data_IF_113272139719
#
_entry.id   IF_113272139719
#
_cell.length_a   1.000
_cell.length_b   1.000
_cell.length_c   1.000
_cell.angle_alpha   90.00
_cell.angle_beta   90.00
_cell.angle_gamma   90.00
#
_symmetry.space_group_name_H-M   'P 1'
#
loop_
_entity.id
_entity.type
_entity.pdbx_description
1 polymer ?
#
# COMPACT_ATOMS: atom_id res chain seq x y z
N UNK A 1 -4.07 0.95 11.17
CA UNK A 1 -5.68 1.56 11.50
C UNK A 1 -6.63 0.23 11.83
N UNK A 2 -7.47 0.02 12.80
CA UNK A 2 -8.40 -1.51 12.82
C UNK A 2 -10.23 -0.50 12.43
N UNK A 3 -10.25 -1.71 11.87
CA UNK A 3 -12.08 -0.78 11.69
C UNK A 3 -12.74 -1.67 12.59
N UNK A 4 -13.63 -1.46 13.44
CA UNK A 4 -14.64 -2.24 14.40
C UNK A 4 -15.84 -2.05 13.79
N UNK A 5 -17.11 -3.35 13.70
CA UNK A 5 -18.15 -3.08 13.38
C UNK A 5 -19.17 -2.12 14.49
N UNK A 6 -19.08 -1.17 14.56
CA UNK A 6 -19.75 -0.56 15.98
C UNK A 6 -19.99 1.12 15.85
N UNK A 7 -21.22 1.63 15.85
CA UNK A 7 -21.43 3.06 15.53
C UNK A 7 -20.38 3.68 16.41
N UNK A 8 -19.84 4.00 18.00
CA UNK A 8 -19.57 4.46 19.17
C UNK A 8 -18.23 3.59 18.62
N UNK A 9 -17.73 5.10 19.15
CA UNK A 9 -15.51 4.95 19.40
C UNK A 9 -15.83 3.73 20.81
N UNK A 10 -14.93 2.82 20.88
CA UNK A 10 -14.63 2.51 22.27
C UNK A 10 -12.94 2.14 21.91
N UNK A 11 -12.20 3.28 23.32
CA UNK A 11 -10.50 3.19 23.17
C UNK A 11 -10.20 1.95 23.60
N UNK A 12 -11.01 0.92 24.62
CA UNK A 12 -10.58 -0.60 25.05
C UNK A 12 -10.02 -1.20 24.06
N UNK A 13 -10.81 -0.93 22.93
CA UNK A 13 -10.49 -1.90 21.64
C UNK A 13 -8.90 -1.93 20.98
N UNK A 14 -8.20 -0.65 21.11
CA UNK A 14 -6.99 -0.16 20.84
C UNK A 14 -6.12 -0.59 22.31
N UNK A 15 -6.80 -0.86 22.84
CA UNK A 15 -5.09 -1.43 24.32
C UNK A 15 -4.36 -2.34 23.66
N UNK A 16 -3.25 -2.39 24.57
CA UNK A 16 -2.08 -3.32 23.47
C UNK A 16 -1.59 -2.81 22.29
N UNK A 17 -2.58 -2.64 21.21
CA UNK A 17 -2.56 -2.19 19.61
C UNK A 17 -0.93 -2.20 19.61
N UNK A 18 -0.26 -2.36 18.16
CA UNK A 18 1.27 -1.61 17.87
C UNK A 18 1.03 0.10 17.85
N UNK A 19 2.07 0.54 18.25
CA UNK A 19 2.52 1.69 18.31
C UNK A 19 1.65 2.53 17.46
N UNK A 20 1.51 3.91 17.22
CA UNK A 20 1.12 4.58 16.05
C UNK A 20 -0.54 3.57 15.45
N UNK A 21 -1.02 2.74 15.78
CA UNK A 21 -2.24 2.41 15.36
C UNK A 21 -3.35 3.33 15.95
N UNK A 22 -4.66 3.38 15.13
CA UNK A 22 -6.03 3.85 15.20
C UNK A 22 -7.02 2.88 14.81
N UNK A 23 -8.31 3.56 15.10
CA UNK A 23 -9.48 2.98 15.11
C UNK A 23 -10.24 3.78 14.07
N UNK A 24 -11.39 3.06 13.45
CA UNK A 24 -12.31 3.86 13.06
C UNK A 24 -13.34 2.43 13.03
N UNK A 25 -14.74 3.23 12.93
CA UNK A 25 -16.09 2.31 14.12
C UNK A 25 -16.71 2.74 12.44
N UNK A 26 -17.66 1.53 11.86
CA UNK A 26 -18.70 1.39 10.95
C UNK A 26 -19.60 0.39 11.22
N UNK A 27 -20.57 0.48 11.69
CA UNK A 27 -21.73 -0.75 11.92
C UNK A 27 -21.71 -2.34 11.44
N UNK A 28 -20.99 -2.08 10.01
CA UNK A 28 -21.03 -3.18 9.22
C UNK A 28 -19.63 -3.85 8.95
N UNK A 29 -18.40 -2.96 9.64
CA UNK A 29 -16.99 -3.79 10.12
C UNK A 29 -16.09 -3.49 8.83
N UNK A 30 -16.63 -3.00 7.87
CA UNK A 30 -16.13 -2.84 6.36
C UNK A 30 -15.29 -1.59 6.21
N UNK A 31 -14.34 -1.42 5.80
CA UNK A 31 -14.25 -0.17 5.00
C UNK A 31 -15.09 0.60 4.05
N UNK A 32 -15.29 2.21 4.54
CA UNK A 32 -15.94 2.90 3.68
C UNK A 32 -15.59 3.70 2.91
N UNK A 33 -15.54 4.72 2.07
CA UNK A 33 -15.18 5.68 1.16
C UNK A 33 -14.10 6.61 2.02
N UNK A 34 -15.29 7.05 2.90
CA UNK A 34 -14.76 8.10 3.76
C UNK A 34 -13.93 7.50 4.74
N UNK A 35 -13.62 6.93 5.18
CA UNK A 35 -12.77 5.57 6.13
C UNK A 35 -11.55 5.76 5.44
N UNK A 36 -11.75 5.58 4.54
CA UNK A 36 -10.08 5.30 3.07
C UNK A 36 -9.91 6.79 2.96
N UNK A 37 -10.60 7.29 3.12
CA UNK A 37 -9.55 9.27 2.92
C UNK A 37 -8.76 9.05 3.80
N UNK A 38 -9.66 9.04 4.86
CA UNK A 38 -9.01 9.31 6.41
C UNK A 38 -7.54 8.54 6.86
N UNK A 39 -7.56 7.04 6.33
CA UNK A 39 -6.67 6.71 6.46
C UNK A 39 -5.61 7.05 5.34
N UNK A 40 -6.01 7.34 4.46
CA UNK A 40 -4.88 8.17 3.23
C UNK A 40 -4.19 9.25 3.61
N UNK A 41 -5.10 10.32 4.59
CA UNK A 41 -4.77 11.61 4.82
C UNK A 41 -3.57 10.94 5.98
N UNK A 42 -3.74 10.39 6.49
CA UNK A 42 -2.96 9.88 7.83
C UNK A 42 -1.70 8.97 7.50
N UNK A 43 -2.14 8.46 6.38
CA UNK A 43 -0.63 7.84 5.55
C UNK A 43 0.50 8.36 4.57
N UNK A 44 -0.08 10.18 4.14
CA UNK A 44 0.38 11.04 3.86
C UNK A 44 1.26 11.46 5.10
N UNK A 45 0.62 11.88 5.64
CA UNK A 45 1.46 12.47 7.56
C UNK A 45 2.45 11.24 7.74
N UNK A 46 2.29 9.99 7.90
CA UNK A 46 3.10 8.88 7.66
C UNK A 46 4.83 9.01 6.66
N UNK A 47 3.91 9.21 5.39
CA UNK A 47 5.14 9.20 4.44
C UNK A 47 5.75 9.91 4.21
N UNK A 48 5.54 11.56 4.26
CA UNK A 48 5.65 12.71 3.88
C UNK A 48 6.27 12.95 2.92
N UNK A 49 5.65 12.41 1.37
CA UNK A 49 5.95 12.82 0.13
C UNK A 49 5.96 14.01 -0.02
N UNK A 50 6.93 14.46 -1.12
CA UNK A 50 7.14 15.77 -1.58
C UNK A 50 7.86 15.49 -2.80
N UNK A 51 8.13 16.36 -3.66
CA UNK A 51 8.76 16.68 -5.09
C UNK A 51 9.63 15.46 -5.52
N UNK A 52 10.80 16.31 -4.46
CA UNK A 52 11.74 15.52 -3.89
C UNK A 52 11.98 13.98 -4.17
N UNK A 53 10.71 13.48 -2.70
CA UNK A 53 10.65 11.75 -2.73
C UNK A 53 9.11 11.68 -2.83
N UNK A 54 8.58 11.87 -4.46
CA UNK A 54 7.51 10.93 -4.31
C UNK A 54 7.31 9.50 -3.92
N UNK A 55 5.64 9.26 -3.76
CA UNK A 55 5.56 8.39 -2.70
C UNK A 55 4.41 7.43 -4.00
N UNK A 56 4.79 5.94 -4.37
CA UNK A 56 3.41 5.77 -5.14
C UNK A 56 2.53 4.92 -4.08
N UNK A 57 1.09 4.87 -4.35
CA UNK A 57 0.55 4.13 -3.45
C UNK A 57 -0.28 3.07 -4.39
N UNK A 58 -0.11 1.48 -3.99
CA UNK A 58 -0.60 0.56 -5.02
C UNK A 58 -1.60 -0.16 -3.86
N UNK A 59 -2.84 -0.55 -5.02
CA UNK A 59 -3.85 -0.77 -4.19
C UNK A 59 -4.96 -1.53 -5.29
N UNK A 60 -5.58 -2.77 -4.55
CA UNK A 60 -6.93 -3.22 -4.90
C UNK A 60 -7.63 -2.14 -5.86
N UNK A 61 -8.60 -2.89 -6.69
CA UNK A 61 -9.31 -2.12 -7.16
C UNK A 61 -11.04 -1.82 -7.23
N UNK A 62 -10.91 -2.49 -6.00
CA UNK A 62 -12.27 -2.15 -4.79
C UNK A 62 -13.02 -1.10 -4.71
N UNK A 63 -14.01 -0.40 -5.25
CA UNK A 63 -15.09 0.60 -5.50
C UNK A 63 -15.11 1.28 -4.26
N UNK A 64 -14.85 1.08 -3.38
CA UNK A 64 -14.84 1.91 -1.48
C UNK A 64 -13.39 2.80 -1.95
N UNK A 65 -12.26 2.07 -2.54
CA UNK A 65 -11.10 3.18 -2.97
C UNK A 65 -10.68 3.65 -4.25
N UNK A 66 -11.73 3.05 -5.04
CA UNK A 66 -11.61 4.15 -6.71
C UNK A 66 -12.32 4.76 -7.23
N UNK A 67 -13.57 5.13 -6.45
CA UNK A 67 -14.36 6.16 -6.57
C UNK A 67 -14.52 7.19 -6.00
N UNK A 68 -13.93 7.78 -5.57
CA UNK A 68 -13.69 9.00 -4.92
C UNK A 68 -12.54 10.20 -5.71
N UNK A 69 -13.61 11.57 -5.95
CA UNK A 69 -12.31 12.46 -6.75
C UNK A 69 -11.92 13.45 -5.61
N UNK A 70 -12.62 13.53 -3.96
CA UNK A 70 -11.22 13.60 -2.95
C UNK A 70 -9.56 13.27 -2.91
N UNK A 71 -10.16 11.71 -2.98
CA UNK A 71 -8.99 10.96 -3.07
C UNK A 71 -8.01 11.15 -3.93
N UNK A 72 -8.81 11.18 -5.25
CA UNK A 72 -7.59 11.80 -6.57
C UNK A 72 -6.90 13.05 -6.36
N UNK A 73 -7.78 14.26 -5.56
CA UNK A 73 -7.32 15.22 -5.55
C UNK A 73 -6.23 15.70 -4.39
N UNK A 74 -6.69 14.84 -3.70
CA UNK A 74 -5.31 15.01 -2.41
C UNK A 74 -3.90 14.03 -2.59
N UNK A 75 -4.59 13.31 -3.21
CA UNK A 75 -3.38 12.72 -3.91
C UNK A 75 -2.43 13.08 -4.70
N UNK A 76 -3.32 14.05 -5.78
CA UNK A 76 -2.67 14.43 -6.90
C UNK A 76 -1.82 15.77 -6.05
N UNK A 77 -2.09 16.72 -5.02
CA UNK A 77 -1.92 17.55 -3.99
C UNK A 77 -0.65 17.69 -3.17
N UNK A 78 -0.51 16.54 -2.46
CA UNK A 78 -0.19 15.62 -1.64
C UNK A 78 1.33 14.93 -2.30
N UNK A 79 1.52 15.02 -3.98
CA UNK A 79 2.96 14.37 -4.85
C UNK A 79 2.87 12.79 -4.46
N UNK A 80 1.67 12.67 -4.63
CA UNK A 80 1.23 10.82 -3.89
C UNK A 80 0.76 10.23 -5.44
N UNK A 81 1.33 9.47 -5.89
CA UNK A 81 0.86 8.83 -7.55
C UNK A 81 -0.12 7.34 -6.92
N UNK A 82 -0.94 7.59 -7.04
CA UNK A 82 -2.24 6.04 -7.18
C UNK A 82 -1.99 5.25 -8.44
N UNK A 83 -1.46 3.93 -7.81
CA UNK A 83 -1.46 2.80 -8.73
C UNK A 83 -2.63 1.81 -8.28
N UNK A 84 -3.42 1.49 -9.39
CA UNK A 84 -4.76 0.83 -9.33
C UNK A 84 -4.69 -0.68 -10.50
N UNK A 85 -4.05 -1.82 -9.31
CA UNK A 85 -4.13 -3.27 -9.93
C UNK A 85 -5.15 -3.41 -11.04
N UNK A 86 -5.16 -4.04 -12.02
CA UNK A 86 -5.77 -4.74 -12.93
C UNK A 86 -6.56 -5.69 -11.42
N UNK A 87 -7.99 -6.03 -12.12
CA UNK A 87 -8.85 -6.69 -11.44
C UNK A 87 -8.19 -8.18 -11.47
N UNK A 88 -8.49 -9.28 -10.20
CA UNK A 88 -7.88 -10.81 -10.56
C UNK A 88 -6.60 -11.00 -10.43
N UNK A 89 -5.58 -10.06 -10.38
CA UNK A 89 -4.53 -9.83 -10.36
C UNK A 89 -3.57 -10.00 -9.10
N UNK A 90 -4.27 -9.51 -7.75
CA UNK A 90 -4.51 -9.47 -6.54
C UNK A 90 -2.71 -10.11 -6.02
N UNK A 91 -3.35 -11.45 -6.50
CA UNK A 91 -2.28 -12.42 -5.56
C UNK A 91 -1.19 -12.77 -6.46
N UNK A 92 -0.77 -12.40 -7.51
CA UNK A 92 0.63 -11.95 -7.86
C UNK A 92 1.21 -10.65 -8.04
N UNK A 93 0.21 -9.49 -8.22
CA UNK A 93 1.04 -7.97 -8.09
C UNK A 93 0.70 -7.69 -6.26
N UNK A 94 -0.15 -7.64 -5.80
CA UNK A 94 -0.09 -7.38 -4.30
C UNK A 94 1.11 -7.83 -3.39
N UNK A 95 2.02 -7.04 -3.11
CA UNK A 95 2.93 -7.60 -2.39
C UNK A 95 2.46 -7.71 -0.89
N UNK A 96 1.87 -6.98 -0.47
CA UNK A 96 1.26 -7.84 0.78
C UNK A 96 0.86 -9.10 0.47
N UNK A 97 0.00 -9.62 -0.35
CA UNK A 97 -1.05 -11.02 -0.76
C UNK A 97 0.33 -11.94 -1.04
N UNK A 98 1.44 -11.75 -1.53
CA UNK A 98 2.56 -12.78 -2.09
C UNK A 98 3.24 -12.79 -0.65
N UNK A 99 3.72 -11.91 0.01
CA UNK A 99 4.39 -12.32 1.07
C UNK A 99 4.45 -11.79 2.58
N UNK A 100 3.38 -11.10 2.82
CA UNK A 100 2.83 -10.43 4.51
C UNK A 100 1.50 -11.45 5.17
N UNK A 101 0.59 -11.34 4.28
CA UNK A 101 -0.62 -12.29 4.75
C UNK A 101 -0.33 -13.54 4.83
N UNK A 102 0.23 -13.99 4.57
CA UNK A 102 0.14 -15.30 4.89
C UNK A 102 1.16 -15.79 6.36
N UNK A 103 2.31 -15.45 6.72
CA UNK A 103 2.83 -14.62 7.71
C UNK A 103 2.08 -14.25 8.44
N UNK A 104 1.40 -13.36 7.99
CA UNK A 104 0.50 -12.71 9.21
C UNK A 104 -0.74 -13.45 10.31
N UNK A 105 -1.24 -14.02 9.04
CA UNK A 105 -2.35 -15.09 9.16
C UNK A 105 -1.60 -16.33 10.26
N UNK A 106 -1.06 -17.01 9.87
CA UNK A 106 -0.29 -17.89 10.41
C UNK A 106 0.24 -17.50 12.34
N UNK A 107 1.49 -16.15 12.60
CA UNK A 107 1.73 -15.44 13.46
C UNK A 107 0.33 -15.71 14.49
N UNK A 108 -0.94 -14.70 13.66
CA UNK A 108 -2.10 -14.05 14.53
C UNK A 108 -2.95 -15.61 14.77
N UNK A 109 -2.55 -16.51 14.34
CA UNK A 109 -3.25 -18.04 14.84
C UNK A 109 -2.67 -18.57 15.87
N UNK A 110 -1.47 -18.68 15.71
CA UNK A 110 -0.60 -19.14 16.96
C UNK A 110 -0.51 -18.00 18.30
N UNK A 111 -0.86 -16.66 18.16
CA UNK A 111 -1.25 -16.14 19.53
C UNK A 111 -2.46 -16.22 19.79
N UNK A 112 -3.75 -16.34 19.42
CA UNK A 112 -4.75 -16.76 19.72
C UNK A 112 -4.28 -18.48 20.49
N UNK A 113 -4.07 -19.26 19.55
CA UNK A 113 -3.99 -20.57 20.01
C UNK A 113 -3.47 -20.40 21.68
N UNK A 114 -2.07 -19.57 21.43
CA UNK A 114 -1.61 -19.63 22.65
C UNK A 114 -2.33 -18.67 24.36
N UNK A 115 -3.02 -17.91 23.38
CA UNK A 115 -3.82 -16.92 24.33
C UNK A 115 -4.84 -18.09 24.81
N UNK A 116 -5.59 -18.85 24.06
CA UNK A 116 -6.64 -20.08 25.20
C UNK A 116 -6.11 -20.72 25.77
N UNK A 117 -4.78 -20.93 25.66
CA UNK A 117 -4.33 -22.25 26.29
C UNK A 117 -3.44 -21.79 27.75
N UNK A 118 -3.06 -20.13 27.82
CA UNK A 118 -2.92 -19.35 29.30
C UNK A 118 -4.10 -18.98 29.49
N UNK A 119 -5.40 -19.28 29.17
CA UNK A 119 -6.56 -18.34 29.72
C UNK A 119 -7.66 -19.48 29.39
N UNK A 120 -7.32 -20.94 29.83
CA UNK A 120 -8.75 -21.67 30.37
C UNK A 120 -10.28 -21.59 30.15
N UNK A 121 -10.91 -21.57 29.29
CA UNK A 121 -12.30 -21.18 29.99
C UNK A 121 -12.92 -19.27 29.17
N UNK A 122 -11.57 -18.96 28.86
CA UNK A 122 -12.25 -17.59 28.06
C UNK A 122 -12.11 -17.33 26.57
N UNK A 123 -12.78 -16.76 26.19
CA UNK A 123 -13.06 -17.12 24.53
C UNK A 123 -12.36 -15.59 23.99
N UNK A 124 -11.71 -15.27 22.63
CA UNK A 124 -11.09 -14.48 22.61
C UNK A 124 -11.90 -13.39 21.80
N UNK A 125 -12.48 -11.94 22.20
CA UNK A 125 -13.11 -11.30 21.96
C UNK A 125 -12.68 -10.24 21.17
N UNK A 126 -13.56 -9.28 20.53
CA UNK A 126 -12.48 -8.06 20.03
C UNK A 126 -11.96 -7.04 21.01
N UNK A 127 -11.67 -7.28 22.12
CA UNK A 127 -10.79 -6.34 23.34
C UNK A 127 -9.85 -6.98 22.71
N UNK A 128 -9.69 -8.48 22.44
CA UNK A 128 -7.92 -9.19 22.71
C UNK A 128 -7.95 -8.95 21.16
N UNK A 129 -8.35 -8.51 20.05
CA UNK A 129 -7.84 -8.46 18.14
C UNK A 129 -6.58 -7.76 18.26
N UNK A 130 -6.54 -6.40 18.65
CA UNK A 130 -5.48 -5.40 18.20
C UNK A 130 -4.49 -5.70 19.45
N UNK A 131 -4.67 -6.46 20.36
CA UNK A 131 -3.45 -7.17 21.25
C UNK A 131 -2.82 -8.35 20.38
N UNK A 132 -3.31 -9.28 20.46
CA UNK A 132 -3.02 -10.59 19.22
C UNK A 132 -2.55 -10.45 18.32
N UNK A 133 -3.10 -9.17 17.56
CA UNK A 133 -2.79 -8.59 16.27
C UNK A 133 -1.47 -7.63 16.34
N UNK A 134 -1.42 -7.14 17.20
CA UNK A 134 0.04 -6.46 17.25
C UNK A 134 1.31 -7.41 17.58
N UNK A 135 1.37 -8.81 18.26
CA UNK A 135 2.37 -9.18 18.22
C UNK A 135 2.74 -10.12 17.20
N UNK A 136 1.38 -10.76 16.49
CA UNK A 136 1.67 -11.47 15.39
C UNK A 136 1.91 -10.41 14.31
N UNK A 137 1.60 -8.89 14.17
CA UNK A 137 2.09 -8.10 13.15
C UNK A 137 4.25 -7.96 13.43
N UNK A 138 4.18 -7.91 14.31
CA UNK A 138 6.12 -7.46 14.70
C UNK A 138 6.34 -8.78 14.27
N UNK A 139 5.85 -9.89 14.45
CA UNK A 139 6.71 -10.85 13.75
C UNK A 139 6.58 -11.26 12.37
N UNK A 140 5.52 -10.89 11.50
CA UNK A 140 5.31 -10.96 9.83
C UNK A 140 6.05 -9.56 9.15
N UNK A 141 6.17 -8.53 9.78
CA UNK A 141 6.81 -7.08 9.28
C UNK A 141 8.04 -7.21 9.24
N UNK A 142 8.77 -8.27 9.22
CA UNK A 142 10.36 -8.03 8.95
C UNK A 142 10.52 -7.26 7.87
N UNK A 143 11.78 -6.66 7.38
CA UNK A 143 12.64 -5.52 6.28
C UNK A 143 12.37 -6.89 4.88
N UNK A 144 12.77 -7.84 5.29
CA UNK A 144 12.80 -9.02 4.16
C UNK A 144 11.76 -9.36 3.82
N UNK A 145 10.30 -9.47 4.12
CA UNK A 145 8.97 -9.94 3.62
C UNK A 145 8.51 -8.30 2.67
N UNK A 146 9.10 -7.30 3.21
CA UNK A 146 8.81 -6.23 2.38
C UNK A 146 9.75 -6.20 0.96
N UNK A 147 11.23 -6.04 1.06
CA UNK A 147 11.79 -6.56 0.30
C UNK A 147 11.16 -7.53 -1.05
N UNK A 148 10.70 -8.93 -0.26
CA UNK A 148 11.01 -9.76 -0.74
C UNK A 148 9.20 -9.90 -2.03
N UNK A 149 8.56 -9.05 -1.12
CA UNK A 149 7.14 -8.73 -1.45
C UNK A 149 7.28 -7.90 -2.64
N UNK A 150 8.08 -6.97 -3.08
CA UNK A 150 8.39 -6.38 -4.30
C UNK A 150 9.20 -7.19 -5.40
N UNK A 151 10.23 -7.68 -4.95
CA UNK A 151 10.73 -8.29 -5.91
C UNK A 151 10.24 -9.40 -6.63
N UNK A 152 9.14 -10.28 -5.61
CA UNK A 152 8.32 -10.92 -6.50
C UNK A 152 7.39 -10.81 -7.59
N UNK A 153 6.54 -9.25 -6.78
CA UNK A 153 5.89 -8.77 -8.05
C UNK A 153 6.15 -7.90 -8.81
N UNK A 154 7.68 -8.37 -9.06
CA UNK A 154 8.36 -7.47 -10.08
C UNK A 154 8.32 -5.90 -10.22
N UNK A 155 7.65 -5.27 -8.71
CA UNK A 155 7.46 -3.68 -8.79
C UNK A 155 8.91 -2.99 -8.71
N UNK A 156 9.51 -4.23 -7.30
CA UNK A 156 10.98 -3.29 -7.26
C UNK A 156 12.23 -4.69 -6.95
N UNK A 157 13.19 -5.01 -8.06
CA UNK A 157 13.60 -3.33 -8.91
C UNK A 157 12.44 -4.29 -9.94
N UNK A 158 11.96 -3.54 -11.14
CA UNK A 158 10.89 -3.27 -12.29
C UNK A 158 11.75 -4.52 -12.79
N UNK A 159 10.10 -5.69 -13.21
CA UNK A 159 10.79 -6.89 -14.19
C UNK A 159 9.12 -6.64 -14.93
N UNK A 160 9.40 -6.70 -16.20
CA UNK A 160 8.29 -6.32 -16.65
C UNK A 160 7.72 -7.66 -17.66
N UNK A 161 8.94 -8.47 -17.40
CA UNK A 161 8.86 -10.25 -18.08
C UNK A 161 9.02 -11.46 -16.81
N UNK A 162 8.34 -10.65 -15.50
CA UNK A 162 8.55 -11.71 -14.09
C UNK A 162 7.32 -12.70 -14.29
N UNK A 163 6.43 -12.66 -15.29
CA UNK A 163 5.32 -13.47 -15.32
C UNK A 163 5.44 -14.34 -16.52
N UNK A 164 5.67 -15.36 -16.86
CA UNK A 164 5.80 -16.57 -18.22
C UNK A 164 4.49 -16.05 -19.19
N UNK A 165 4.53 -16.03 -20.24
CA UNK A 165 3.95 -15.98 -21.65
C UNK A 165 2.22 -16.68 -20.83
N UNK A 166 2.23 -18.19 -20.56
CA UNK A 166 1.31 -18.68 -20.47
C UNK A 166 0.22 -17.94 -19.53
N UNK A 167 0.45 -17.46 -18.56
CA UNK A 167 0.00 -16.89 -17.38
C UNK A 167 -0.84 -15.72 -18.32
N UNK A 168 -0.54 -15.45 -19.78
CA UNK A 168 -1.50 -14.27 -20.16
C UNK A 168 -2.52 -15.14 -21.01
N UNK A 169 -2.34 -16.44 -21.17
CA UNK A 169 -3.49 -16.89 -21.74
C UNK A 169 -4.82 -16.85 -21.43
N UNK A 170 -5.06 -16.70 -20.41
CA UNK A 170 -6.52 -16.36 -20.07
C UNK A 170 -6.89 -15.11 -20.35
N UNK A 171 -6.11 -14.00 -21.01
CA UNK A 171 -6.54 -12.96 -21.62
C UNK A 171 -6.92 -12.20 -23.10
N UNK A 172 -6.16 -13.20 -24.01
CA UNK A 172 -6.39 -13.60 -25.23
C UNK A 172 -7.32 -12.95 -25.60
N UNK A 173 -8.99 -13.69 -24.58
CA UNK A 173 -10.30 -13.45 -25.10
C UNK A 173 -10.46 -12.08 -25.05
N UNK A 174 -10.34 -11.06 -24.69
CA UNK A 174 -10.29 -10.00 -23.49
C UNK A 174 -9.12 -8.81 -24.71
N UNK A 175 -8.42 -8.99 -25.11
CA UNK A 175 -7.31 -8.52 -26.05
C UNK A 175 -8.20 -7.37 -26.89
N UNK A 176 -7.87 -6.36 -26.80
CA UNK A 176 -8.29 -5.41 -28.23
C UNK A 176 -7.21 -5.24 -28.76
N UNK A 177 -6.74 -5.26 -29.85
CA UNK A 177 -5.81 -4.59 -30.70
C UNK A 177 -5.45 -3.43 -30.11
N UNK A 178 -4.49 -2.70 -29.76
CA UNK A 178 -4.22 -1.67 -29.60
C UNK A 178 -4.51 -0.22 -30.63
N UNK A 179 -5.20 0.78 -30.46
CA UNK A 179 -5.28 2.07 -31.35
C UNK A 179 -4.15 2.03 -31.98
N UNK A 180 -4.05 2.59 -33.19
CA UNK A 180 -2.56 2.77 -33.63
C UNK A 180 -2.00 3.92 -33.27
N UNK A 181 -2.77 4.82 -32.18
CA UNK A 181 -2.12 6.41 -31.73
C UNK A 181 -1.54 5.92 -30.36
N UNK A 182 -1.96 4.44 -29.63
CA UNK A 182 -1.59 4.35 -27.91
C UNK A 182 -0.48 4.06 -28.56
N UNK A 183 0.74 3.51 -29.38
CA UNK A 183 1.90 3.10 -29.18
C UNK A 183 2.97 4.05 -29.27
N UNK A 184 2.41 5.35 -30.05
CA UNK A 184 3.18 5.95 -29.93
C UNK A 184 3.54 7.51 -29.14
N UNK A 185 2.36 6.91 -28.22
CA UNK A 185 1.96 8.27 -27.09
C UNK A 185 3.27 7.25 -25.55
N UNK A 186 3.21 6.32 -25.33
CA UNK A 186 3.87 5.35 -24.48
C UNK A 186 5.37 5.20 -25.23
N UNK A 187 5.86 5.43 -26.41
CA UNK A 187 7.00 5.46 -26.46
C UNK A 187 7.45 7.07 -26.28
N UNK A 188 6.70 7.83 -26.74
CA UNK A 188 6.97 9.18 -26.59
C UNK A 188 7.58 9.41 -24.80
N UNK A 189 6.57 9.40 -24.02
CA UNK A 189 6.79 9.39 -22.40
C UNK A 189 7.96 8.08 -21.97
N UNK A 190 8.07 7.49 -22.58
CA UNK A 190 9.10 6.62 -21.94
C UNK A 190 10.65 7.27 -22.41
N UNK A 191 10.72 8.02 -23.82
CA UNK A 191 12.00 9.28 -24.13
C UNK A 191 11.93 10.20 -23.40
N UNK A 192 10.70 11.08 -22.97
CA UNK A 192 10.62 12.14 -22.36
C UNK A 192 11.26 11.65 -20.61
N UNK A 193 10.94 10.93 -19.97
CA UNK A 193 11.21 10.53 -18.87
C UNK A 193 12.76 10.09 -18.63
N UNK A 194 13.56 9.43 -19.75
CA UNK A 194 14.87 9.22 -19.85
C UNK A 194 15.55 10.62 -20.02
N UNK A 195 14.99 11.42 -20.00
CA UNK A 195 16.05 12.85 -20.39
C UNK A 195 16.02 13.79 -19.28
N UNK A 196 15.33 13.67 -18.63
CA UNK A 196 15.13 14.72 -17.32
C UNK A 196 16.53 14.57 -16.21
N UNK A 197 17.61 14.59 -16.84
CA UNK A 197 18.76 14.79 -15.55
C UNK A 197 18.97 16.29 -15.39
N UNK A 198 18.63 16.61 -13.83
CA UNK A 198 18.87 17.94 -13.86
C UNK A 198 20.31 18.50 -14.07
N UNK A 199 20.10 19.53 -14.85
CA UNK A 199 21.44 20.25 -14.67
C UNK A 199 22.13 21.13 -13.43
N UNK A 200 23.05 21.27 -13.11
CA UNK A 200 23.58 21.53 -11.92
C UNK A 200 23.96 23.07 -12.39
N UNK A 201 23.44 23.50 -11.32
CA UNK A 201 23.67 25.35 -10.85
C UNK A 201 25.11 25.46 -10.66
N UNK A 202 25.72 25.88 -11.68
CA UNK A 202 27.10 26.75 -11.55
C UNK A 202 27.22 27.69 -10.75
N UNK A 203 27.22 28.08 -9.48
CA UNK A 203 27.59 28.92 -8.55
C UNK A 203 28.76 29.58 -9.50
N UNK A 204 28.62 30.59 -9.81
CA UNK A 204 29.85 31.88 -10.36
C UNK A 204 30.30 32.18 -8.61
N UNK A 205 31.09 32.52 -8.48
CA UNK A 205 31.98 32.84 -7.13
C UNK A 205 32.95 33.57 -8.40
N UNK A 206 32.74 34.87 -8.20
CA UNK A 206 33.74 36.13 -8.62
C UNK A 206 34.22 36.55 -8.03
N UNK A 207 35.42 36.72 -7.69
CA UNK A 207 36.74 37.31 -6.91
C UNK A 207 37.10 38.32 -7.29
N UNK A 208 36.37 39.74 -6.84
CA UNK A 208 37.53 40.93 -7.31
C UNK A 208 37.69 41.46 -6.18
N UNK A 209 39.03 41.42 -5.73
CA UNK A 209 39.90 41.73 -5.00
C UNK A 209 40.19 43.19 -5.42
N UNK A 210 40.21 44.08 -4.47
CA UNK A 210 40.36 45.59 -4.46
C UNK A 210 40.83 45.70 -2.94
N UNK A 211 42.16 45.24 -2.68
CA UNK A 211 43.38 46.31 -1.93
C UNK A 211 44.50 45.68 -2.08
#
# INVERSE_FOLDING_TARGET
MFIFPRNRENPILIDDAPPGSFAQYHPSGWMQTEIFVYWFQNSILFSKPSTKKPVRLIFDGHATHSKSLDLINLAGDSNVTLLRLSPRCSHRMHSLDVTFMAPLSTYYQQEVRQCLATHPGRAVTMQQVAKLHGVAFLKAAGMQTAVNGFKQTGIFTLNRNIFPDHMFVPSITIDRPAPPEASIILEENLFLEANLVPEEVRTTEENTEKA
#
